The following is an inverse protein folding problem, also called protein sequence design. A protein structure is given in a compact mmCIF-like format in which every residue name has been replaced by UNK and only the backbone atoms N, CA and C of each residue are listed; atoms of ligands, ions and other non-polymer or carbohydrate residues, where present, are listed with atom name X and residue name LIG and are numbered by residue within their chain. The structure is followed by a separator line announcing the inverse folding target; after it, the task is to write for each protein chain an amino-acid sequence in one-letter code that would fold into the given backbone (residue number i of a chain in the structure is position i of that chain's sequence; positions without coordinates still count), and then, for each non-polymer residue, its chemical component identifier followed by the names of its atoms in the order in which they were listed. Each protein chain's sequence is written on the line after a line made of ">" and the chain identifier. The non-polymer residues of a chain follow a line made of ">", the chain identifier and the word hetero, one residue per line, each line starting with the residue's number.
data_IF_821105159019
#
_entry.id   IF_821105159019
#
_cell.length_a   1.000
_cell.length_b   1.000
_cell.length_c   1.000
_cell.angle_alpha   90.00
_cell.angle_beta   90.00
_cell.angle_gamma   90.00
#
_symmetry.space_group_name_H-M   'P 1'
#
loop_
_entity.id
_entity.type
_entity.pdbx_description
1 polymer ?
#
# COMPACT_ATOMS: atom_id res chain seq x y z
N UNK A 1 -17.07 -15.62 28.52
CA UNK A 1 -17.95 -14.57 27.60
C UNK A 1 -16.64 -14.01 27.10
N UNK A 2 -16.60 -14.35 25.45
CA UNK A 2 -15.16 -13.73 24.88
C UNK A 2 -15.62 -12.31 24.44
N UNK A 3 -14.91 -12.09 24.38
CA UNK A 3 -14.41 -10.46 23.36
C UNK A 3 -13.62 -10.53 21.70
N UNK A 4 -14.23 -9.46 20.96
CA UNK A 4 -13.44 -9.27 19.24
C UNK A 4 -12.43 -8.33 20.44
N UNK A 5 -10.86 -8.76 19.82
CA UNK A 5 -10.06 -7.68 20.40
C UNK A 5 -9.51 -7.27 19.06
N UNK A 6 -9.48 -5.91 18.58
CA UNK A 6 -8.47 -5.28 17.42
C UNK A 6 -8.05 -4.76 18.23
N UNK A 7 -6.62 -5.19 17.25
CA UNK A 7 -4.93 -5.10 17.74
C UNK A 7 -4.78 -4.01 16.68
N UNK A 8 -4.24 -2.78 17.11
CA UNK A 8 -4.02 -1.82 16.09
C UNK A 8 -2.35 -1.38 16.48
N UNK A 9 -1.70 -1.65 15.22
CA UNK A 9 -0.20 -1.90 15.58
C UNK A 9 0.40 -0.35 14.91
N UNK A 10 0.85 0.20 15.71
CA UNK A 10 1.65 1.46 15.02
C UNK A 10 2.74 1.06 14.09
N UNK A 11 2.79 0.94 12.86
CA UNK A 11 3.20 0.78 12.16
C UNK A 11 4.96 1.87 11.98
N UNK A 12 5.50 1.39 11.46
CA UNK A 12 6.48 2.17 11.24
C UNK A 12 7.08 2.12 9.57
N UNK A 13 5.62 3.29 9.23
CA UNK A 13 5.17 3.53 8.06
C UNK A 13 6.55 3.99 7.09
N UNK A 14 7.08 5.26 7.77
CA UNK A 14 7.90 6.25 7.16
C UNK A 14 8.18 5.92 5.82
N UNK A 15 9.18 4.68 6.21
CA UNK A 15 10.11 4.72 4.74
C UNK A 15 9.52 3.42 3.85
N UNK A 16 8.54 3.11 3.41
CA UNK A 16 7.90 2.24 2.59
C UNK A 16 6.65 3.58 1.78
N UNK A 17 6.16 3.87 2.56
CA UNK A 17 5.06 4.83 1.98
C UNK A 17 6.12 5.91 1.52
N UNK A 18 7.56 6.82 1.85
CA UNK A 18 8.36 7.27 1.55
C UNK A 18 8.80 7.30 -0.09
N UNK A 19 8.93 5.13 -0.78
CA UNK A 19 9.06 4.44 -2.02
C UNK A 19 8.27 5.10 -2.87
N UNK A 20 6.66 4.72 -2.34
CA UNK A 20 5.84 4.74 -2.94
C UNK A 20 5.38 6.45 -3.60
N UNK A 21 5.66 7.34 -2.15
CA UNK A 21 5.54 8.68 -2.95
C UNK A 21 6.42 8.71 -3.82
N UNK A 22 7.58 8.74 -3.56
CA UNK A 22 8.59 8.91 -4.71
C UNK A 22 8.41 8.56 -5.81
N UNK A 23 8.03 7.24 -6.48
CA UNK A 23 7.66 6.36 -7.24
C UNK A 23 6.86 7.37 -8.64
N UNK A 24 5.66 7.71 -7.60
CA UNK A 24 4.51 8.27 -8.09
C UNK A 24 5.01 9.70 -8.10
N UNK A 25 5.89 10.88 -7.78
CA UNK A 25 6.22 12.16 -8.06
C UNK A 25 7.49 12.11 -8.82
N UNK A 26 8.00 10.78 -9.43
CA UNK A 26 9.20 10.72 -10.62
C UNK A 26 8.14 10.39 -11.90
N UNK A 27 7.00 9.74 -12.08
CA UNK A 27 5.77 9.81 -12.80
C UNK A 27 5.37 11.28 -13.09
N UNK A 28 4.84 11.60 -12.51
CA UNK A 28 4.08 13.00 -12.41
C UNK A 28 5.42 14.06 -13.09
N UNK A 29 6.56 14.08 -12.47
CA UNK A 29 7.62 14.83 -13.05
C UNK A 29 7.69 14.36 -14.41
N UNK A 30 7.63 12.97 -14.70
CA UNK A 30 8.15 12.62 -15.95
C UNK A 30 7.17 13.32 -17.64
N UNK A 31 5.87 13.00 -16.82
CA UNK A 31 4.61 14.12 -17.59
C UNK A 31 5.05 15.16 -17.95
N UNK A 32 5.26 15.92 -16.38
CA UNK A 32 5.61 17.10 -16.24
C UNK A 32 6.22 17.68 -17.64
N UNK A 33 7.72 17.11 -16.99
CA UNK A 33 8.76 17.23 -18.29
C UNK A 33 8.56 17.39 -20.14
N UNK A 34 7.94 16.88 -20.05
CA UNK A 34 7.12 16.00 -21.82
C UNK A 34 6.56 17.79 -22.26
N UNK A 35 5.67 18.34 -20.72
CA UNK A 35 4.66 19.53 -21.30
C UNK A 35 5.73 20.41 -21.49
N UNK A 36 6.90 20.77 -20.67
CA UNK A 36 8.08 21.63 -20.58
C UNK A 36 8.77 21.58 -22.27
N UNK A 37 9.11 20.56 -22.43
CA UNK A 37 9.92 20.13 -23.55
C UNK A 37 8.70 20.58 -24.91
N UNK A 38 7.57 20.55 -24.74
CA UNK A 38 6.50 20.83 -26.29
C UNK A 38 6.56 22.58 -25.98
N UNK A 39 6.59 22.90 -24.75
CA UNK A 39 6.41 24.14 -25.06
C UNK A 39 7.74 25.21 -25.29
N UNK A 40 8.94 24.18 -25.22
CA UNK A 40 10.35 25.06 -25.19
C UNK A 40 10.39 24.85 -26.87
N UNK A 41 10.06 23.37 -27.80
CA UNK A 41 9.73 23.37 -29.23
C UNK A 41 8.94 24.91 -30.07
N UNK A 42 8.14 25.23 -29.50
CA UNK A 42 6.78 26.03 -29.89
C UNK A 42 7.77 27.26 -29.81
N UNK A 43 8.56 27.69 -28.66
CA UNK A 43 9.32 28.86 -28.29
C UNK A 43 10.78 29.02 -29.51
N UNK A 44 11.64 27.69 -29.57
CA UNK A 44 12.65 27.61 -29.98
C UNK A 44 12.87 26.97 -31.55
N UNK A 45 11.69 26.57 -32.25
CA UNK A 45 11.81 25.52 -33.14
C UNK A 45 12.82 24.62 -33.44
N UNK A 46 13.26 24.34 -32.37
CA UNK A 46 14.44 23.38 -32.19
C UNK A 46 14.07 21.77 -32.06
N UNK A 47 14.19 21.15 -33.04
CA UNK A 47 13.23 19.31 -32.63
C UNK A 47 14.10 18.69 -31.73
N UNK A 48 15.78 18.89 -31.26
CA UNK A 48 16.39 18.01 -30.38
C UNK A 48 15.52 17.89 -29.30
N UNK A 49 14.50 19.37 -28.70
CA UNK A 49 13.99 18.99 -27.36
C UNK A 49 12.85 18.25 -27.52
N UNK A 50 12.29 17.57 -28.02
CA UNK A 50 11.09 16.54 -28.67
C UNK A 50 12.32 15.18 -27.87
N UNK A 51 12.89 15.00 -28.47
CA UNK A 51 13.64 13.38 -28.21
C UNK A 51 14.35 13.77 -27.07
N UNK A 52 14.40 15.08 -26.18
CA UNK A 52 15.23 14.73 -24.88
C UNK A 52 13.69 14.63 -24.16
N UNK A 53 12.64 15.35 -24.32
CA UNK A 53 11.37 15.26 -23.64
C UNK A 53 10.97 13.47 -23.97
N UNK A 54 11.16 12.83 -24.77
CA UNK A 54 10.55 11.33 -25.21
C UNK A 54 11.44 10.48 -24.44
N UNK A 55 13.22 10.69 -24.04
CA UNK A 55 14.07 9.98 -23.19
C UNK A 55 13.77 9.70 -21.70
N UNK A 56 13.18 11.21 -21.66
CA UNK A 56 12.87 11.60 -19.88
C UNK A 56 12.12 11.07 -19.71
N UNK A 57 10.98 10.86 -20.18
CA UNK A 57 9.69 10.23 -19.67
C UNK A 57 9.84 8.91 -19.84
N UNK A 58 10.76 8.34 -20.74
CA UNK A 58 10.71 6.66 -20.54
C UNK A 58 11.94 6.42 -19.47
N UNK A 59 12.75 7.38 -19.30
CA UNK A 59 13.59 6.85 -18.27
C UNK A 59 12.64 7.04 -16.80
N UNK A 60 11.64 8.20 -16.72
CA UNK A 60 10.75 8.40 -15.23
C UNK A 60 9.98 7.37 -15.33
N UNK A 61 9.32 6.37 -16.45
CA UNK A 61 8.83 5.14 -16.53
C UNK A 61 9.17 4.24 -16.06
N UNK A 62 10.32 3.86 -16.17
CA UNK A 62 11.23 3.13 -16.00
C UNK A 62 11.77 3.33 -14.54
N UNK A 63 12.35 4.47 -13.96
CA UNK A 63 12.34 4.76 -12.72
C UNK A 63 11.18 4.24 -11.74
N UNK A 64 9.53 4.77 -11.93
CA UNK A 64 8.66 4.20 -11.38
C UNK A 64 8.25 2.93 -11.25
N UNK A 65 8.52 2.17 -12.77
CA UNK A 65 8.52 0.84 -12.20
C UNK A 65 9.51 0.07 -11.27
N UNK A 66 10.72 0.64 -10.98
CA UNK A 66 11.80 -0.14 -10.30
C UNK A 66 11.32 0.27 -8.92
N UNK A 67 10.83 1.58 -8.43
CA UNK A 67 10.77 2.10 -7.34
C UNK A 67 8.92 1.07 -6.86
N UNK A 68 8.15 0.79 -8.02
CA UNK A 68 6.93 0.27 -7.62
C UNK A 68 7.15 -0.88 -7.03
N UNK A 69 7.84 -1.38 -7.69
CA UNK A 69 8.81 -3.26 -7.76
C UNK A 69 9.33 -3.01 -6.16
N UNK A 70 10.26 -2.42 -5.90
CA UNK A 70 11.20 -2.52 -5.20
C UNK A 70 10.57 -2.38 -3.53
N UNK A 71 9.12 -1.51 -3.42
CA UNK A 71 8.62 -1.34 -2.52
C UNK A 71 7.61 -2.12 -1.99
N UNK A 72 6.90 -3.11 -2.87
CA UNK A 72 6.34 -4.87 -2.97
C UNK A 72 7.50 -5.65 -2.82
N UNK A 73 8.55 -5.33 -3.04
CA UNK A 73 9.21 -6.61 -2.33
C UNK A 73 9.81 -6.90 -1.31
N UNK A 74 10.15 -5.35 -0.18
CA UNK A 74 10.51 -4.51 1.43
C UNK A 74 8.85 -5.55 1.97
N UNK A 75 7.99 -4.77 1.73
CA UNK A 75 6.69 -5.45 2.73
C UNK A 75 6.12 -7.23 2.54
N UNK A 76 6.83 -7.63 0.92
CA UNK A 76 6.61 -8.93 0.79
C UNK A 76 8.03 -9.68 1.98
N UNK A 77 8.95 -9.02 2.00
CA UNK A 77 10.41 -9.65 2.83
C UNK A 77 10.00 -9.21 4.43
N UNK A 78 8.97 -8.47 4.53
CA UNK A 78 8.76 -8.23 6.12
C UNK A 78 7.62 -9.21 6.21
N UNK A 79 6.58 -9.27 5.25
CA UNK A 79 5.58 -10.35 5.96
C UNK A 79 6.21 -11.59 6.10
N UNK A 80 7.00 -11.68 5.26
CA UNK A 80 8.08 -13.22 5.45
C UNK A 80 8.85 -13.45 7.11
N UNK A 81 9.19 -12.35 7.07
CA UNK A 81 10.02 -12.20 8.40
C UNK A 81 8.83 -12.14 9.83
N UNK A 82 7.27 -12.39 9.06
CA UNK A 82 6.34 -12.04 10.08
C UNK A 82 6.16 -10.82 11.43
N UNK A 83 6.75 -9.59 10.56
CA UNK A 83 6.65 -8.20 11.04
C UNK A 83 5.22 -7.53 10.52
N UNK A 84 4.49 -6.90 11.37
CA UNK A 84 3.14 -6.78 10.80
C UNK A 84 3.33 -5.51 10.04
N UNK A 85 2.43 -5.73 9.24
CA UNK A 85 3.07 -4.16 7.92
C UNK A 85 1.54 -3.93 7.29
N UNK A 86 0.89 -3.04 7.61
CA UNK A 86 -0.21 -2.30 7.17
C UNK A 86 -0.73 -2.25 5.38
N UNK A 87 0.38 -1.98 5.10
CA UNK A 87 0.89 -1.36 3.30
C UNK A 87 -0.19 -2.33 2.52
N UNK A 88 -1.33 -2.45 1.83
CA UNK A 88 -1.55 -2.98 1.23
C UNK A 88 -0.59 -3.05 -0.50
N UNK A 89 -0.20 -5.08 -0.38
CA UNK A 89 0.48 -5.50 -1.42
C UNK A 89 -0.25 -5.41 -3.04
N UNK A 90 -0.14 -5.24 -4.47
CA UNK A 90 -1.10 -5.19 -5.21
C UNK A 90 -1.34 -6.66 -5.77
N UNK A 91 -2.75 -7.18 -5.74
CA UNK A 91 -3.26 -8.58 -5.62
C UNK A 91 -3.37 -8.78 -4.33
N UNK A 92 -3.33 -8.36 -3.29
CA UNK A 92 -3.54 -8.90 -2.01
C UNK A 92 -4.75 -7.80 -1.47
N UNK A 93 -5.77 -8.56 -1.13
CA UNK A 93 -7.20 -8.13 -0.65
C UNK A 93 -7.14 -7.84 1.14
N UNK A 94 -6.90 -6.66 2.05
CA UNK A 94 -6.30 -6.52 3.01
C UNK A 94 -8.23 -7.01 3.47
N UNK A 95 -7.90 -8.52 4.68
CA UNK A 95 -8.89 -8.88 5.24
C UNK A 95 -8.66 -8.86 6.56
N UNK A 96 -9.78 -8.18 7.54
CA UNK A 96 -10.11 -8.24 8.78
C UNK A 96 -10.14 -9.83 9.32
N UNK A 97 -9.38 -10.48 10.05
CA UNK A 97 -9.00 -11.33 10.66
C UNK A 97 -9.56 -11.27 12.54
N UNK A 98 -10.51 -11.97 12.66
CA UNK A 98 -11.44 -11.72 13.94
C UNK A 98 -10.56 -12.99 14.75
N UNK A 99 -10.43 -12.79 15.85
CA UNK A 99 -10.05 -13.60 16.84
C UNK A 99 -10.73 -13.83 18.28
N UNK A 100 -11.14 -15.35 18.34
CA UNK A 100 -11.31 -15.22 20.11
C UNK A 100 -10.40 -15.05 21.09
N UNK A 101 -10.91 -13.90 22.03
CA UNK A 101 -10.12 -13.29 23.22
C UNK A 101 -9.61 -14.70 24.32
N UNK A 102 -10.62 -15.84 24.03
CA UNK A 102 -10.37 -17.22 25.08
C UNK A 102 -9.42 -18.44 24.34
N UNK A 103 -9.82 -18.34 23.20
CA UNK A 103 -8.55 -19.62 22.49
C UNK A 103 -7.99 -19.12 21.45
N UNK A 104 -7.55 -17.76 20.97
CA UNK A 104 -7.20 -17.59 19.94
C UNK A 104 -7.08 -18.05 18.42
N UNK A 105 -8.55 -18.69 18.52
CA UNK A 105 -9.11 -19.50 17.11
C UNK A 105 -9.66 -18.19 16.03
N UNK A 106 -9.26 -18.43 15.08
CA UNK A 106 -9.94 -17.26 14.04
C UNK A 106 -11.11 -17.61 13.52
N UNK A 107 -11.99 -16.89 14.22
CA UNK A 107 -13.95 -16.54 14.07
C UNK A 107 -14.00 -15.92 12.83
N UNK A 108 -14.98 -15.61 12.93
CA UNK A 108 -15.81 -15.03 11.33
C UNK A 108 -16.71 -14.02 12.59
N UNK A 109 -16.35 -12.55 11.52
CA UNK A 109 -16.99 -11.35 12.16
C UNK A 109 -18.50 -11.78 12.47
N UNK A 110 -19.29 -12.20 12.15
CA UNK A 110 -20.72 -12.78 12.38
C UNK A 110 -21.42 -13.90 13.42
N UNK A 111 -20.29 -14.93 13.39
CA UNK A 111 -19.93 -15.55 14.54
C UNK A 111 -20.56 -15.29 15.71
N UNK A 112 -21.35 -16.45 16.14
CA UNK A 112 -22.40 -15.73 17.48
C UNK A 112 -21.17 -16.99 18.78
N UNK A 113 -20.79 -18.06 17.88
CA UNK A 113 -19.99 -19.03 18.88
C UNK A 113 -18.85 -19.19 18.48
N UNK A 114 -17.66 -19.32 19.20
CA UNK A 114 -16.43 -19.93 19.06
C UNK A 114 -16.43 -21.48 18.71
N UNK A 115 -15.91 -21.70 17.24
CA UNK A 115 -15.75 -23.13 16.61
C UNK A 115 -14.62 -23.77 17.73
N UNK A 116 -13.56 -23.29 18.42
CA UNK A 116 -12.89 -23.67 18.90
C UNK A 116 -12.85 -24.01 20.40
N UNK A 117 -13.09 -23.11 21.09
CA UNK A 117 -13.61 -23.27 22.46
C UNK A 117 -14.86 -23.21 22.35
N UNK A 118 -15.86 -23.23 21.82
CA UNK A 118 -17.46 -23.81 22.01
C UNK A 118 -18.37 -21.70 22.92
N UNK A 119 -17.36 -21.04 23.17
CA UNK A 119 -18.46 -19.79 24.11
C UNK A 119 -18.81 -19.10 23.07
N UNK A 120 -19.93 -18.32 23.45
CA UNK A 120 -20.98 -17.19 22.58
C UNK A 120 -20.02 -16.52 22.59
N UNK A 121 -19.97 -15.19 21.55
CA UNK A 121 -19.15 -14.07 21.44
C UNK A 121 -20.64 -12.96 21.73
N UNK A 122 -20.37 -11.95 22.94
CA UNK A 122 -21.21 -11.21 23.59
C UNK A 122 -21.19 -10.65 21.94
N UNK A 123 -22.61 -10.23 21.18
CA UNK A 123 -22.62 -9.14 20.10
C UNK A 123 -23.39 -7.97 20.78
N UNK A 124 -22.91 -7.16 20.91
CA UNK A 124 -22.98 -6.38 22.13
C UNK A 124 -21.94 -4.70 21.60
N UNK A 125 -22.52 -4.29 20.17
CA UNK A 125 -21.97 -2.66 20.11
C UNK A 125 -20.78 -2.46 20.52
N UNK A 126 -19.91 -2.40 19.07
CA UNK A 126 -18.21 -2.10 19.13
C UNK A 126 -18.18 -1.59 17.81
N UNK A 127 -19.53 -0.42 16.77
CA UNK A 127 -18.77 0.31 15.18
C UNK A 127 -18.50 1.55 16.37
N UNK A 128 -17.12 1.51 17.12
CA UNK A 128 -16.43 2.44 16.73
C UNK A 128 -16.13 3.19 15.56
N UNK A 129 -16.77 3.47 15.47
CA UNK A 129 -17.11 4.83 14.31
C UNK A 129 -15.93 6.22 14.91
N UNK A 130 -14.86 6.44 14.35
CA UNK A 130 -13.89 7.57 15.13
C UNK A 130 -12.65 7.79 14.10
#
# INVERSE_FOLDING_TARGET
>A
MARIITQTFEDTEGKEAGLAVIARACLVLGIGSVFVCIVLVILRAEFFWLAYGAVSMVFCAVCYLIFSALSEIIVLLKRLCGIPCSSAVSGTKTGTIYLCSQCGSMAWADSIKCEGCGEEFNSGDDQDTD
#
